data_IF_199011456898
#
_entry.id   IF_199011456898
#
_cell.length_a   1.000
_cell.length_b   1.000
_cell.length_c   1.000
_cell.angle_alpha   90.00
_cell.angle_beta   90.00
_cell.angle_gamma   90.00
#
_symmetry.space_group_name_H-M   'P 1'
#
loop_
_entity.id
_entity.type
_entity.pdbx_description
1 polymer ?
#
# COMPACT_ATOMS: atom_id res chain seq x y z
N UNK A 1 -5.71 -16.94 -5.64
CA UNK A 1 -5.58 -15.27 -6.19
C UNK A 1 -5.49 -14.59 -5.07
N UNK A 2 -3.89 -14.02 -4.98
CA UNK A 2 -4.24 -12.59 -4.12
C UNK A 2 -4.98 -11.17 -3.61
N UNK A 3 -5.96 -11.34 -3.20
CA UNK A 3 -6.19 -9.40 -3.75
C UNK A 3 -5.33 -8.28 -3.82
N UNK A 4 -4.50 -8.56 -3.02
CA UNK A 4 -3.74 -7.74 -2.63
C UNK A 4 -2.63 -7.19 -4.09
N UNK A 5 -2.01 -8.35 -5.02
CA UNK A 5 -1.43 -8.70 -6.26
C UNK A 5 -2.23 -7.59 -7.06
N UNK A 6 -1.31 -7.45 -7.82
CA UNK A 6 -1.88 -6.59 -9.21
C UNK A 6 -2.92 -6.98 -10.18
N UNK A 7 -2.51 -8.35 -10.40
CA UNK A 7 -3.66 -9.37 -11.01
C UNK A 7 -4.60 -9.39 -10.31
N UNK A 8 -4.75 -9.82 -9.01
CA UNK A 8 -6.00 -9.61 -8.32
C UNK A 8 -6.97 -8.50 -8.20
N UNK A 9 -6.21 -7.35 -7.71
CA UNK A 9 -7.09 -6.16 -8.15
C UNK A 9 -7.87 -5.84 -9.67
N UNK A 10 -6.94 -6.45 -10.71
CA UNK A 10 -7.85 -6.53 -12.20
C UNK A 10 -8.51 -7.57 -12.22
N UNK A 11 -8.42 -8.27 -11.52
CA UNK A 11 -9.48 -9.44 -11.45
C UNK A 11 -11.02 -9.12 -11.00
N UNK A 12 -10.89 -8.39 -9.64
CA UNK A 12 -11.81 -7.68 -8.79
C UNK A 12 -12.80 -6.19 -9.58
N UNK A 13 -11.64 -5.61 -10.53
CA UNK A 13 -11.85 -4.99 -11.12
C UNK A 13 -12.90 -4.72 -12.39
N UNK A 14 -12.92 -6.22 -13.36
CA UNK A 14 -13.19 -6.80 -14.41
C UNK A 14 -14.72 -7.34 -13.36
N UNK A 15 -14.48 -8.06 -12.43
CA UNK A 15 -15.25 -8.62 -11.80
C UNK A 15 -15.59 -8.05 -10.67
N UNK A 16 -16.43 -7.22 -10.00
CA UNK A 16 -16.36 -7.02 -8.61
C UNK A 16 -16.86 -8.16 -8.03
N UNK A 17 -17.86 -8.87 -8.25
CA UNK A 17 -18.91 -9.34 -7.56
C UNK A 17 -19.16 -10.59 -7.80
N UNK A 18 -19.28 -11.87 -7.40
CA UNK A 18 -19.55 -13.53 -8.18
C UNK A 18 -20.72 -13.19 -8.94
N UNK A 19 -21.63 -12.20 -8.79
CA UNK A 19 -22.79 -12.19 -10.05
C UNK A 19 -21.79 -11.74 -11.36
N UNK A 20 -21.59 -10.89 -11.16
CA UNK A 20 -20.41 -9.93 -12.47
C UNK A 20 -19.53 -11.11 -12.83
N UNK A 21 -19.03 -11.83 -12.39
CA UNK A 21 -18.08 -12.86 -12.68
C UNK A 21 -19.29 -14.08 -13.32
N UNK A 22 -20.32 -14.83 -12.21
CA UNK A 22 -20.38 -15.24 -13.06
C UNK A 22 -21.51 -15.12 -14.69
N UNK A 23 -22.37 -14.24 -14.42
CA UNK A 23 -22.88 -13.72 -15.47
C UNK A 23 -21.79 -13.25 -17.15
N UNK A 24 -20.75 -13.08 -16.45
CA UNK A 24 -19.72 -13.09 -17.84
C UNK A 24 -19.06 -14.41 -18.62
N UNK A 25 -18.85 -15.56 -17.58
CA UNK A 25 -18.99 -16.80 -17.95
C UNK A 25 -19.90 -17.18 -18.42
N UNK A 26 -21.43 -16.84 -18.07
CA UNK A 26 -22.72 -17.37 -19.47
C UNK A 26 -22.41 -16.70 -20.84
N UNK A 27 -21.59 -15.07 -20.80
CA UNK A 27 -22.03 -15.01 -21.92
C UNK A 27 -20.74 -15.11 -22.53
N UNK A 28 -19.79 -16.61 -22.17
CA UNK A 28 -18.88 -16.89 -22.91
C UNK A 28 -17.30 -15.80 -22.62
N UNK A 29 -17.22 -15.13 -22.16
CA UNK A 29 -16.26 -14.30 -21.93
C UNK A 29 -14.99 -15.18 -21.39
N UNK A 30 -13.25 -15.03 -21.83
CA UNK A 30 -12.37 -15.91 -21.09
C UNK A 30 -12.24 -15.15 -19.91
N UNK A 31 -11.54 -15.55 -18.47
CA UNK A 31 -11.45 -15.23 -17.62
C UNK A 31 -10.09 -15.95 -16.91
N UNK A 32 -9.55 -16.49 -17.28
CA UNK A 32 -8.27 -17.80 -17.60
C UNK A 32 -7.33 -17.01 -17.11
N UNK A 33 -7.14 -15.91 -17.90
CA UNK A 33 -6.22 -14.74 -17.39
C UNK A 33 -6.02 -14.28 -16.37
N UNK A 34 -7.18 -14.46 -15.34
CA UNK A 34 -6.98 -14.22 -13.80
C UNK A 34 -6.86 -15.46 -12.89
N UNK A 35 -7.18 -16.43 -13.54
CA UNK A 35 -7.21 -17.73 -12.38
C UNK A 35 -6.98 -18.55 -12.57
N UNK A 36 -6.51 -19.68 -11.68
CA UNK A 36 -6.42 -20.91 -12.31
C UNK A 36 -7.25 -21.51 -12.41
N UNK A 37 -7.45 -22.72 -12.97
CA UNK A 37 -8.71 -24.15 -13.39
C UNK A 37 -9.18 -23.76 -12.52
N UNK A 38 -8.89 -24.67 -11.01
CA UNK A 38 -9.29 -24.82 -9.72
C UNK A 38 -9.89 -23.85 -9.33
N UNK A 39 -9.45 -22.19 -9.29
CA UNK A 39 -9.82 -21.19 -8.46
C UNK A 39 -11.48 -20.68 -9.43
N UNK A 40 -11.85 -21.10 -10.63
CA UNK A 40 -12.58 -20.72 -11.61
C UNK A 40 -13.39 -22.02 -11.51
N UNK A 41 -13.47 -23.23 -11.04
CA UNK A 41 -14.47 -24.09 -11.22
C UNK A 41 -15.04 -23.67 -9.75
N UNK A 42 -14.02 -23.17 -8.36
CA UNK A 42 -14.69 -23.15 -6.66
C UNK A 42 -15.95 -21.62 -7.15
N UNK A 43 -15.27 -21.01 -7.98
CA UNK A 43 -16.18 -19.77 -8.26
C UNK A 43 -17.26 -19.93 -8.83
N UNK A 44 -17.44 -20.50 -9.76
CA UNK A 44 -18.38 -21.14 -10.50
C UNK A 44 -18.97 -22.08 -10.04
N UNK A 45 -19.00 -22.77 -9.07
CA UNK A 45 -20.08 -23.37 -8.10
C UNK A 45 -20.46 -22.59 -6.72
N UNK A 46 -20.25 -21.28 -6.97
CA UNK A 46 -20.84 -20.32 -5.76
C UNK A 46 -22.16 -19.64 -6.28
N UNK A 47 -23.40 -19.69 -5.13
CA UNK A 47 -24.13 -18.91 -5.21
C UNK A 47 -24.48 -17.26 -5.80
N UNK A 48 -25.11 -16.61 -6.68
CA UNK A 48 -25.14 -15.57 -6.71
C UNK A 48 -25.80 -14.91 -5.56
N UNK A 49 -25.17 -13.50 -5.78
CA UNK A 49 -26.09 -12.42 -4.64
C UNK A 49 -27.43 -12.52 -4.80
N UNK A 50 -28.30 -12.45 -4.21
CA UNK A 50 -29.59 -12.59 -4.72
C UNK A 50 -30.17 -10.93 -4.27
N UNK A 51 -29.64 -10.51 -4.10
CA UNK A 51 -30.04 -8.83 -3.73
C UNK A 51 -30.24 -8.12 -4.70
N UNK A 52 -30.69 -7.94 -5.43
CA UNK A 52 -30.09 -6.81 -6.78
C UNK A 52 -29.89 -5.29 -5.79
N UNK A 53 -30.66 -4.91 -5.32
CA UNK A 53 -30.47 -3.45 -4.75
C UNK A 53 -29.48 -3.11 -3.96
N UNK A 54 -28.32 -3.79 -3.41
CA UNK A 54 -27.35 -3.98 -2.69
C UNK A 54 -26.22 -3.98 -3.58
N UNK A 55 -26.84 -5.11 -4.74
CA UNK A 55 -25.50 -5.52 -5.28
C UNK A 55 -24.77 -4.34 -6.06
N UNK A 56 -25.12 -3.39 -6.80
CA UNK A 56 -25.04 -2.42 -7.69
C UNK A 56 -24.14 -1.31 -6.62
N UNK A 57 -24.50 -1.28 -5.16
CA UNK A 57 -23.70 -0.37 -4.53
C UNK A 57 -22.75 -0.95 -4.02
N UNK A 58 -22.58 -1.94 -3.86
CA UNK A 58 -21.83 -3.38 -3.32
C UNK A 58 -20.37 -3.05 -4.35
N UNK A 59 -20.68 -3.11 -5.89
CA UNK A 59 -19.56 -3.14 -6.76
C UNK A 59 -19.28 -2.05 -7.10
N UNK A 60 -20.17 -0.79 -6.87
CA UNK A 60 -19.51 0.28 -7.33
C UNK A 60 -18.69 0.65 -5.67
N UNK A 61 -18.70 0.16 -4.27
CA UNK A 61 -17.72 0.64 -3.15
C UNK A 61 -16.52 -0.36 -3.79
N UNK A 62 -16.84 -1.03 -4.41
CA UNK A 62 -15.60 -2.65 -4.22
C UNK A 62 -14.46 -1.51 -5.45
N UNK A 63 -15.27 -0.93 -6.80
CA UNK A 63 -14.23 -0.62 -7.46
C UNK A 63 -14.13 0.92 -7.41
N UNK A 64 -14.45 1.85 -6.40
CA UNK A 64 -14.35 2.92 -5.50
C UNK A 64 -13.05 2.74 -4.55
N UNK A 65 -13.19 1.58 -3.54
CA UNK A 65 -11.95 1.64 -2.86
C UNK A 65 -10.47 0.63 -3.70
N UNK A 66 -10.76 0.06 -4.61
CA UNK A 66 -9.83 -0.74 -5.58
C UNK A 66 -8.81 0.92 -5.86
N UNK A 67 -9.95 2.07 -6.33
CA UNK A 67 -9.16 3.22 -7.36
C UNK A 67 -8.32 3.95 -5.82
N UNK A 68 -9.30 4.10 -4.68
CA UNK A 68 -8.38 4.77 -3.74
C UNK A 68 -6.99 3.94 -3.43
N UNK A 69 -6.68 2.50 -3.02
CA UNK A 69 -6.04 2.39 -2.87
C UNK A 69 -4.48 2.15 -3.95
N UNK A 70 -5.64 2.03 -4.91
CA UNK A 70 -4.00 2.59 -6.41
C UNK A 70 -3.59 3.71 -5.91
N UNK A 71 -4.37 5.14 -5.81
CA UNK A 71 -4.35 6.06 -5.68
C UNK A 71 -3.02 6.71 -4.74
N UNK A 72 -3.70 5.79 -3.32
CA UNK A 72 -2.83 6.23 -2.49
C UNK A 72 -1.23 5.57 -2.35
N UNK A 73 -1.42 4.30 -2.72
CA UNK A 73 0.02 3.71 -2.94
C UNK A 73 0.82 4.39 -4.03
N UNK A 74 0.18 5.48 -5.15
CA UNK A 74 0.70 6.17 -5.90
C UNK A 74 1.48 7.23 -5.35
N UNK A 75 0.41 8.32 -5.02
CA UNK A 75 0.76 9.45 -4.05
C UNK A 75 2.15 9.17 -2.50
N UNK A 76 1.84 7.53 -2.03
CA UNK A 76 3.29 7.44 -1.28
C UNK A 76 4.12 7.36 -1.89
N UNK A 77 4.60 6.15 -3.01
CA UNK A 77 5.72 6.62 -4.16
C UNK A 77 6.36 7.43 -4.66
N UNK A 78 5.26 8.71 -5.09
CA UNK A 78 5.40 10.11 -5.48
C UNK A 78 5.99 10.82 -4.19
N UNK A 79 5.69 10.92 -2.91
CA UNK A 79 6.01 11.22 -1.69
C UNK A 79 7.06 11.47 -1.18
N UNK A 80 7.82 9.35 -1.69
CA UNK A 80 9.13 8.62 -1.04
C UNK A 80 10.48 9.40 -2.36
N UNK A 81 9.62 9.66 -3.34
CA UNK A 81 10.58 10.24 -4.31
C UNK A 81 11.05 11.35 -3.99
N UNK A 82 9.77 12.16 -3.98
CA UNK A 82 10.29 13.69 -3.53
C UNK A 82 11.21 13.65 -2.43
N UNK A 83 10.76 13.39 -1.37
CA UNK A 83 11.83 13.19 -0.26
C UNK A 83 13.42 13.43 -0.64
N UNK A 84 13.32 11.60 -1.63
CA UNK A 84 14.54 11.62 -1.70
C UNK A 84 15.43 12.69 -2.94
N UNK A 85 14.34 13.17 -3.26
CA UNK A 85 14.95 14.36 -4.47
C UNK A 85 15.47 15.43 -3.83
N UNK A 86 14.83 16.00 -2.29
CA UNK A 86 15.30 16.78 -1.74
C UNK A 86 16.37 16.76 -0.91
N UNK A 87 16.57 15.85 -0.53
CA UNK A 87 18.06 15.45 0.27
C UNK A 87 19.10 14.21 -0.06
N UNK A 88 18.74 15.26 -1.69
CA UNK A 88 20.22 14.22 -2.58
C UNK A 88 21.18 14.74 -2.41
N UNK A 89 21.53 15.43 -1.60
CA UNK A 89 22.88 16.31 -1.80
C UNK A 89 22.98 16.33 -0.21
N UNK A 90 22.15 16.22 0.79
CA UNK A 90 22.36 16.34 1.99
C UNK A 90 23.40 15.26 2.62
N UNK A 91 24.64 15.98 3.12
CA UNK A 91 25.55 15.14 3.41
C UNK A 91 24.52 14.59 5.05
N UNK A 92 23.98 15.38 5.55
CA UNK A 92 23.42 14.46 7.31
C UNK A 92 22.92 13.32 7.01
N UNK A 93 21.90 13.68 5.62
CA UNK A 93 20.91 13.01 5.19
C UNK A 93 21.72 11.54 4.59
N UNK A 94 22.69 11.30 3.70
CA UNK A 94 23.56 10.71 3.45
C UNK A 94 24.59 9.61 4.88
N UNK A 95 24.64 10.87 5.80
CA UNK A 95 25.43 9.54 6.71
C UNK A 95 24.44 8.84 7.42
N UNK A 96 22.94 9.51 7.31
CA UNK A 96 22.71 8.58 8.42
C UNK A 96 22.10 7.85 7.95
N UNK A 97 21.74 7.49 6.18
CA UNK A 97 21.29 6.20 5.27
C UNK A 97 22.72 5.63 5.26
N UNK A 98 23.49 5.71 5.88
CA UNK A 98 25.19 4.62 6.38
C UNK A 98 24.63 3.71 7.08
N UNK A 99 23.59 3.96 7.85
CA UNK A 99 23.26 3.12 9.04
C UNK A 99 22.24 1.73 8.56
N UNK A 100 22.88 0.61 8.74
CA UNK A 100 22.23 -0.27 8.32
C UNK A 100 20.73 -0.35 9.09
N UNK A 101 19.56 -0.32 8.36
CA UNK A 101 18.06 -0.48 8.45
C UNK A 101 17.25 1.58 8.42
N UNK A 102 18.63 2.12 8.53
CA UNK A 102 17.96 3.76 8.15
C UNK A 102 17.98 3.96 6.70
N UNK A 103 16.67 3.98 6.05
CA UNK A 103 16.32 4.63 4.71
C UNK A 103 15.96 5.91 4.27
N UNK A 104 15.56 6.22 3.55
CA UNK A 104 15.55 7.64 2.88
C UNK A 104 14.79 8.76 3.96
N UNK A 105 13.91 8.39 3.90
CA UNK A 105 12.73 8.57 5.06
C UNK A 105 12.50 8.73 6.76
N UNK A 106 13.60 7.45 7.03
CA UNK A 106 14.05 7.95 8.37
C UNK A 106 14.73 8.59 8.81
N UNK A 107 15.71 8.58 7.62
CA UNK A 107 16.45 9.79 7.51
C UNK A 107 16.03 11.12 7.63
N UNK A 108 15.20 11.41 7.06
CA UNK A 108 14.13 12.63 6.88
C UNK A 108 13.90 12.90 7.82
N UNK A 109 13.07 12.20 8.32
CA UNK A 109 12.22 11.95 9.95
C UNK A 109 13.29 12.10 10.72
N UNK A 110 14.56 11.82 11.40
CA UNK A 110 15.33 12.11 12.27
C UNK A 110 16.40 13.37 12.07
N UNK A 111 16.40 14.35 11.13
CA UNK A 111 16.32 15.27 10.44
C UNK A 111 15.45 16.32 10.78
N UNK A 112 14.02 16.38 10.78
CA UNK A 112 13.08 17.02 10.90
C UNK A 112 12.69 17.22 12.01
N UNK A 113 12.57 16.06 13.20
CA UNK A 113 12.57 15.96 14.66
C UNK A 113 13.93 16.77 15.52
N UNK A 114 15.18 16.18 14.79
CA UNK A 114 16.22 16.69 15.77
C UNK A 114 16.70 17.65 15.41
N UNK A 115 16.37 18.39 13.54
CA UNK A 115 17.04 19.72 13.38
C UNK A 115 18.61 20.15 13.99
N UNK A 116 19.19 20.39 14.96
CA UNK A 116 20.21 20.34 15.03
C UNK A 116 20.65 19.78 16.10
N UNK A 117 21.63 18.63 16.14
CA UNK A 117 22.58 17.85 16.65
C UNK A 117 22.92 18.32 18.11
N UNK A 118 23.26 19.53 17.39
CA UNK A 118 24.22 20.57 18.74
C UNK A 118 23.04 21.06 19.75
N UNK A 119 21.94 21.45 19.65
CA UNK A 119 21.19 21.55 20.43
C UNK A 119 20.94 20.42 22.17
N UNK A 120 21.62 19.39 21.86
CA UNK A 120 21.81 18.17 22.59
C UNK A 120 23.01 18.35 23.27
N UNK A 121 23.42 18.81 25.41
CA UNK A 121 24.67 19.18 25.63
C UNK A 121 24.78 17.71 25.46
N UNK A 122 24.63 16.88 25.24
CA UNK A 122 25.35 14.64 25.20
C UNK A 122 24.64 14.19 24.55
N UNK A 123 25.12 12.93 24.02
CA UNK A 123 24.39 12.09 23.56
C UNK A 123 23.62 10.92 24.26
N UNK A 124 23.78 11.45 25.82
CA UNK A 124 22.93 11.04 26.63
C UNK A 124 21.41 11.52 27.00
N UNK A 125 21.22 12.82 26.57
CA UNK A 125 20.49 13.84 26.54
C UNK A 125 19.53 13.13 24.95
N UNK A 126 20.41 13.24 24.08
CA UNK A 126 19.65 12.70 22.87
C UNK A 126 19.01 11.47 22.94
N UNK A 127 19.68 10.56 23.60
CA UNK A 127 18.98 9.27 23.67
C UNK A 127 17.84 8.98 24.61
N UNK A 128 18.01 9.77 25.88
CA UNK A 128 17.18 9.97 26.59
C UNK A 128 15.59 11.24 25.92
N UNK A 129 16.02 12.41 24.64
CA UNK A 129 14.76 12.44 23.83
C UNK A 129 13.82 11.77 23.11
N UNK A 130 15.14 10.64 22.41
CA UNK A 130 14.50 9.40 21.80
C UNK A 130 13.73 8.82 22.39
N UNK A 131 13.85 8.58 24.31
CA UNK A 131 13.23 7.61 25.19
C UNK A 131 13.83 6.16 24.96
N UNK A 132 15.00 6.42 24.58
CA UNK A 132 16.01 5.45 24.53
C UNK A 132 17.12 4.89 26.26
N UNK A 133 17.51 5.62 27.09
CA UNK A 133 17.58 5.92 27.69
C UNK A 133 17.20 6.35 29.11
N UNK A 134 17.23 6.00 30.27
CA UNK A 134 16.64 7.12 31.48
C UNK A 134 17.79 8.53 31.41
N UNK A 135 17.36 9.50 31.61
CA UNK A 135 18.08 10.82 32.00
C UNK A 135 18.73 11.35 33.17
N UNK A 136 20.44 10.87 33.47
CA UNK A 136 20.92 11.45 34.14
C UNK A 136 20.90 12.53 34.22
#
# INVERSE_FOLDING_TARGET
MRTHSREGRAFLREYPSINAFLKAKKEGKKVDSFLKEEEEQKLLGEKPWNSELYLESLEWQIRFLLEKIELLEEKGRKLEKKTKDCLKEDQEAQLLQSISGVGIVSAATLLSEIKDIRRFASVGKLAGYCGLASCP
#
